data_IF_875954854125
#
_entry.id   IF_875954854125
#
_cell.length_a   1.000
_cell.length_b   1.000
_cell.length_c   1.000
_cell.angle_alpha   90.00
_cell.angle_beta   90.00
_cell.angle_gamma   90.00
#
_symmetry.space_group_name_H-M   'P 1'
#
loop_
_entity.id
_entity.type
_entity.pdbx_description
1 polymer ?
#
# COMPACT_ATOMS: atom_id res chain seq x y z
N UNK A 1 -29.03 -18.92 -0.78
CA UNK A 1 -28.80 -19.27 0.13
C UNK A 1 -28.14 -17.63 0.23
N UNK A 2 -28.10 -17.63 1.71
CA UNK A 2 -27.86 -15.96 2.64
C UNK A 2 -26.12 -15.90 2.49
N UNK A 3 -26.19 -14.53 1.95
CA UNK A 3 -24.55 -13.74 1.47
C UNK A 3 -23.77 -13.87 3.06
N UNK A 4 -24.76 -13.53 4.11
CA UNK A 4 -23.75 -13.73 5.14
C UNK A 4 -23.80 -12.14 6.26
N UNK A 5 -24.73 -11.26 5.34
CA UNK A 5 -24.42 -9.51 5.22
C UNK A 5 -25.81 -9.02 5.18
N UNK A 6 -26.26 -7.91 5.78
CA UNK A 6 -27.54 -7.16 5.18
C UNK A 6 -27.28 -5.42 5.57
N UNK A 7 -27.69 -4.64 4.84
CA UNK A 7 -27.65 -3.76 5.05
C UNK A 7 -29.07 -2.72 5.92
N UNK A 8 -28.91 -2.12 6.65
CA UNK A 8 -30.01 -1.44 7.64
C UNK A 8 -30.01 0.60 7.11
N UNK A 9 -30.87 0.66 6.52
CA UNK A 9 -31.09 2.36 7.04
C UNK A 9 -32.26 2.51 8.20
N UNK A 10 -31.65 3.58 8.57
CA UNK A 10 -32.23 4.31 9.97
C UNK A 10 -33.00 5.84 9.22
N UNK A 11 -34.01 6.60 10.20
CA UNK A 11 -35.00 7.85 9.50
C UNK A 11 -33.58 8.92 10.22
N UNK A 12 -33.44 8.03 11.72
CA UNK A 12 -31.98 9.28 12.01
C UNK A 12 -30.66 8.68 11.68
N UNK A 13 -29.91 9.85 11.68
CA UNK A 13 -28.26 9.17 11.37
C UNK A 13 -28.06 8.86 13.16
N UNK A 14 -28.20 9.23 14.18
CA UNK A 14 -27.73 9.07 15.35
C UNK A 14 -28.53 8.12 16.34
N UNK A 15 -29.86 7.44 15.54
CA UNK A 15 -29.90 6.42 15.59
C UNK A 15 -28.74 5.06 15.15
N UNK A 16 -27.87 5.18 13.90
CA UNK A 16 -27.50 4.46 13.73
C UNK A 16 -25.89 4.36 14.09
N UNK A 17 -25.67 5.48 14.93
CA UNK A 17 -24.58 5.32 15.71
C UNK A 17 -24.79 3.94 16.67
N UNK A 18 -26.08 4.21 17.61
CA UNK A 18 -26.39 3.68 18.71
C UNK A 18 -27.25 2.20 18.34
N UNK A 19 -27.30 1.64 17.23
CA UNK A 19 -27.35 0.79 16.85
C UNK A 19 -26.09 0.13 16.48
N UNK A 20 -24.97 0.77 16.40
CA UNK A 20 -23.80 -0.08 15.84
C UNK A 20 -23.31 -0.43 17.46
N UNK A 21 -23.54 0.54 18.03
CA UNK A 21 -23.14 0.03 19.43
C UNK A 21 -23.33 -1.16 20.44
N UNK A 22 -24.89 -1.07 20.52
CA UNK A 22 -25.56 -2.06 20.41
C UNK A 22 -25.46 -3.28 20.20
N UNK A 23 -25.39 -3.64 18.86
CA UNK A 23 -25.51 -4.85 18.17
C UNK A 23 -24.18 -5.58 17.58
N UNK A 24 -22.96 -4.39 17.54
CA UNK A 24 -21.70 -4.99 17.50
C UNK A 24 -21.23 -5.82 18.60
N UNK A 25 -20.76 -7.03 18.20
CA UNK A 25 -20.02 -7.75 19.30
C UNK A 25 -21.37 -8.84 19.78
N UNK A 26 -22.50 -8.59 19.34
CA UNK A 26 -23.99 -9.63 19.94
C UNK A 26 -23.73 -11.21 19.15
N UNK A 27 -23.62 -11.95 19.80
CA UNK A 27 -23.47 -13.23 19.65
C UNK A 27 -24.91 -13.80 18.96
N UNK A 28 -24.81 -13.84 17.55
CA UNK A 28 -26.00 -14.91 16.79
C UNK A 28 -25.92 -16.25 16.64
N UNK A 29 -26.37 -17.05 17.84
CA UNK A 29 -25.86 -18.25 17.52
C UNK A 29 -24.31 -18.93 17.69
N UNK A 30 -23.82 -19.42 16.51
CA UNK A 30 -22.47 -19.51 17.19
C UNK A 30 -21.52 -18.53 15.93
N UNK A 31 -22.06 -17.35 15.49
CA UNK A 31 -21.19 -16.42 15.16
C UNK A 31 -21.56 -14.92 15.98
N UNK A 32 -20.54 -14.17 15.48
CA UNK A 32 -20.75 -12.74 16.32
C UNK A 32 -20.74 -11.87 15.27
N UNK A 33 -21.94 -11.07 15.31
CA UNK A 33 -22.60 -10.07 14.61
C UNK A 33 -21.19 -8.58 14.40
N UNK A 34 -20.98 -8.52 13.67
CA UNK A 34 -19.97 -7.49 13.00
C UNK A 34 -20.87 -6.20 12.60
N UNK A 35 -21.00 -5.46 12.93
CA UNK A 35 -21.92 -4.17 12.71
C UNK A 35 -20.98 -2.96 12.37
N UNK A 36 -21.02 -2.26 11.23
CA UNK A 36 -20.43 -1.30 10.91
C UNK A 36 -21.26 -0.20 10.27
N UNK A 37 -20.96 1.10 9.98
CA UNK A 37 -21.23 2.02 8.80
C UNK A 37 -21.21 1.17 7.72
N UNK A 38 -22.14 1.40 6.58
CA UNK A 38 -21.97 1.19 4.96
C UNK A 38 -21.23 2.24 4.56
N UNK A 39 -20.05 2.07 3.94
CA UNK A 39 -19.55 2.89 3.27
C UNK A 39 -20.14 2.93 1.59
N UNK A 40 -20.60 4.43 1.68
CA UNK A 40 -21.40 4.60 0.52
C UNK A 40 -20.11 4.37 -0.82
N UNK A 41 -20.48 3.75 -1.60
CA UNK A 41 -19.40 3.70 -2.68
C UNK A 41 -19.13 5.18 -3.08
N UNK A 42 -17.94 5.72 -3.60
CA UNK A 42 -17.56 6.90 -3.36
C UNK A 42 -18.20 7.31 -5.44
N UNK A 43 -19.84 8.26 -4.95
CA UNK A 43 -19.79 9.05 -6.03
C UNK A 43 -20.86 10.33 -5.47
N UNK A 44 -20.07 10.84 -4.79
CA UNK A 44 -20.74 12.38 -4.29
C UNK A 44 -19.51 13.08 -4.13
N UNK A 45 -19.08 14.22 -4.67
CA UNK A 45 -18.08 15.01 -4.70
C UNK A 45 -18.27 16.27 -3.90
N UNK A 46 -19.23 16.06 -2.67
CA UNK A 46 -19.15 17.18 -1.69
C UNK A 46 -19.70 16.39 -0.41
N UNK A 47 -18.86 15.68 0.45
CA UNK A 47 -18.52 16.07 2.06
C UNK A 47 -17.23 16.34 2.30
N UNK A 48 -16.89 17.38 1.74
CA UNK A 48 -15.70 18.38 2.30
C UNK A 48 -15.63 17.89 3.99
N UNK A 49 -14.76 17.65 4.65
CA UNK A 49 -14.18 17.87 5.71
C UNK A 49 -15.13 17.16 6.76
N UNK A 50 -14.57 16.47 7.54
CA UNK A 50 -14.05 16.01 8.61
C UNK A 50 -13.09 14.51 9.22
N UNK A 51 -12.23 14.89 9.48
CA UNK A 51 -11.19 14.47 10.58
C UNK A 51 -11.90 12.56 9.88
N UNK A 52 -11.26 11.73 9.11
CA UNK A 52 -11.07 10.42 8.78
C UNK A 52 -9.59 10.17 10.05
N UNK A 53 -9.98 10.19 11.34
CA UNK A 53 -9.57 8.99 12.30
C UNK A 53 -9.57 7.34 11.39
N UNK A 54 -8.64 7.27 10.56
CA UNK A 54 -8.33 6.22 9.93
C UNK A 54 -8.00 5.40 11.51
N UNK A 55 -8.97 4.75 12.44
CA UNK A 55 -8.51 3.39 13.00
C UNK A 55 -7.80 2.01 11.82
N UNK A 56 -6.33 2.01 11.96
CA UNK A 56 -5.88 1.57 11.80
C UNK A 56 -5.83 0.42 12.00
N UNK A 57 -6.57 -0.43 11.53
CA UNK A 57 -6.82 -2.05 12.37
C UNK A 57 -5.87 -2.43 11.44
N UNK A 58 -4.62 -2.49 12.39
CA UNK A 58 -3.34 -3.59 11.81
C UNK A 58 -3.71 -5.03 12.30
N UNK A 59 -4.10 -5.70 11.98
CA UNK A 59 -3.80 -7.36 11.77
C UNK A 59 -2.71 -7.59 11.27
N UNK A 60 -1.84 -8.14 11.87
CA UNK A 60 -0.77 -8.79 11.83
C UNK A 60 -1.14 -10.43 10.88
N UNK A 61 -0.48 -9.88 9.59
CA UNK A 61 -0.67 -11.05 8.78
C UNK A 61 -1.39 -10.81 7.49
N UNK A 62 -1.91 -9.83 7.25
CA UNK A 62 -2.86 -9.95 6.00
C UNK A 62 -2.94 -8.62 5.32
N UNK A 63 -1.46 -8.67 4.61
CA UNK A 63 -1.50 -7.96 3.57
C UNK A 63 -2.26 -7.53 2.38
N UNK A 64 -3.43 -7.02 2.21
CA UNK A 64 -4.14 -6.94 1.23
C UNK A 64 -3.69 -6.14 0.14
N UNK A 65 -3.18 -6.50 -1.10
CA UNK A 65 -2.72 -5.55 -1.84
C UNK A 65 -3.80 -4.48 -1.82
N UNK A 66 -3.35 -3.03 -1.99
CA UNK A 66 -4.29 -2.23 -2.41
C UNK A 66 -4.45 -0.79 -1.23
N UNK A 67 -3.92 -1.68 0.00
CA UNK A 67 -3.82 -0.69 1.12
C UNK A 67 -2.64 -0.13 1.64
N UNK A 68 -2.14 1.22 0.28
CA UNK A 68 -1.10 2.08 0.73
C UNK A 68 -0.84 2.15 2.05
N UNK A 69 -0.10 1.92 3.17
CA UNK A 69 0.44 2.40 3.94
C UNK A 69 0.50 3.95 4.47
N UNK A 70 1.09 4.46 5.68
CA UNK A 70 0.72 5.54 5.32
C UNK A 70 1.71 6.41 4.37
N UNK A 71 1.50 7.44 3.73
CA UNK A 71 1.99 8.16 2.92
C UNK A 71 3.82 8.28 3.18
N UNK A 72 4.52 7.99 2.67
CA UNK A 72 5.99 8.53 3.12
C UNK A 72 6.82 8.78 2.35
N UNK A 73 7.91 8.92 2.45
CA UNK A 73 9.09 9.57 0.89
C UNK A 73 9.55 8.68 0.33
N UNK A 74 9.04 7.01 0.65
CA UNK A 74 10.33 6.08 0.46
C UNK A 74 9.01 4.89 -0.37
N UNK A 75 9.25 4.79 -1.84
CA UNK A 75 8.48 3.91 -2.34
C UNK A 75 9.17 3.08 -2.42
N UNK A 76 8.36 1.61 -2.32
CA UNK A 76 9.08 0.10 -2.84
C UNK A 76 8.17 0.02 -4.02
N UNK A 77 8.90 -0.50 -4.69
CA UNK A 77 8.39 -1.28 -6.49
C UNK A 77 8.79 -2.72 -6.10
N UNK A 78 7.80 -3.20 -6.51
CA UNK A 78 7.72 -4.93 -7.00
C UNK A 78 6.89 -5.27 -7.69
N UNK A 79 7.84 -6.14 -7.90
CA UNK A 79 7.89 -7.45 -9.64
C UNK A 79 7.83 -6.81 -10.85
N UNK A 80 8.94 -5.78 -10.58
CA UNK A 80 9.79 -5.38 -11.62
C UNK A 80 11.11 -6.13 -12.08
N UNK A 81 11.87 -6.51 -10.98
CA UNK A 81 13.17 -7.09 -11.47
C UNK A 81 13.34 -8.57 -10.83
N UNK A 82 13.82 -9.91 -11.11
CA UNK A 82 13.77 -10.98 -11.11
C UNK A 82 15.47 -10.90 -10.19
N UNK A 83 15.91 -11.94 -9.33
CA UNK A 83 16.71 -12.44 -8.68
C UNK A 83 18.17 -12.31 -9.26
N UNK A 84 17.71 -12.73 -10.74
CA UNK A 84 18.90 -13.70 -12.12
C UNK A 84 19.29 -12.11 -12.75
N UNK A 85 18.28 -10.95 -12.51
CA UNK A 85 18.35 -9.86 -13.48
C UNK A 85 19.25 -8.79 -12.23
N UNK A 86 19.33 -8.89 -11.04
CA UNK A 86 20.13 -8.47 -9.91
C UNK A 86 21.40 -8.71 -9.72
N UNK A 87 21.87 -10.27 -10.42
CA UNK A 87 23.12 -10.69 -10.49
C UNK A 87 24.34 -10.21 -11.66
N UNK A 88 23.57 -9.53 -12.55
CA UNK A 88 24.93 -9.34 -13.36
C UNK A 88 24.91 -7.41 -13.19
N UNK A 89 26.33 -7.55 -13.02
CA UNK A 89 26.22 -5.80 -12.57
C UNK A 89 26.15 -4.76 -14.26
N UNK A 90 26.36 -5.34 -15.08
CA UNK A 90 25.61 -4.24 -15.97
C UNK A 90 24.08 -4.20 -16.16
N UNK A 91 23.58 -5.40 -16.05
CA UNK A 91 21.71 -5.08 -16.11
C UNK A 91 21.16 -4.68 -14.93
N UNK A 92 21.89 -4.91 -13.52
CA UNK A 92 21.87 -4.18 -12.61
C UNK A 92 22.26 -2.51 -12.91
N UNK A 93 23.09 -1.91 -13.22
CA UNK A 93 23.22 -0.61 -13.70
C UNK A 93 22.50 -0.09 -14.31
N UNK A 94 22.03 -0.68 -15.62
CA UNK A 94 20.66 -0.39 -16.57
C UNK A 94 19.18 -0.28 -15.63
N UNK A 95 18.96 -1.17 -14.94
CA UNK A 95 17.85 -1.11 -13.90
C UNK A 95 17.84 -0.29 -13.04
N UNK A 96 18.94 0.23 -12.42
CA UNK A 96 19.29 1.72 -11.77
C UNK A 96 19.04 3.16 -12.55
N UNK A 97 19.42 3.16 -13.58
CA UNK A 97 19.40 3.72 -14.62
C UNK A 97 18.19 4.44 -14.84
N UNK A 98 17.34 3.01 -15.61
CA UNK A 98 15.82 3.18 -16.15
C UNK A 98 14.55 3.60 -14.84
N UNK A 99 15.00 3.00 -13.56
CA UNK A 99 14.42 3.84 -12.16
C UNK A 99 13.99 4.99 -12.09
N UNK A 100 15.74 5.11 -12.24
CA UNK A 100 16.12 6.71 -11.83
C UNK A 100 15.37 7.71 -12.68
N UNK A 101 15.37 7.18 -14.21
CA UNK A 101 15.25 8.54 -15.35
C UNK A 101 13.28 8.36 -15.18
N UNK A 102 12.74 7.24 -14.73
CA UNK A 102 11.34 6.76 -14.59
C UNK A 102 10.97 7.58 -13.31
N UNK A 103 11.40 7.07 -12.34
CA UNK A 103 10.84 8.48 -11.21
C UNK A 103 11.05 9.35 -11.44
N UNK A 104 11.90 10.10 -11.85
CA UNK A 104 12.49 11.28 -11.72
C UNK A 104 11.66 12.22 -13.02
N UNK A 105 10.65 11.32 -13.39
CA UNK A 105 9.49 12.22 -14.21
C UNK A 105 8.59 12.99 -12.95
N UNK A 106 8.25 11.97 -11.91
CA UNK A 106 7.17 12.19 -11.01
C UNK A 106 7.88 13.39 -9.50
N UNK A 107 9.21 13.33 -9.77
CA UNK A 107 9.70 13.99 -8.41
C UNK A 107 11.16 13.78 -8.42
N UNK A 108 11.94 14.64 -7.61
CA UNK A 108 13.20 14.86 -7.08
C UNK A 108 13.84 13.08 -6.53
N UNK A 109 14.13 12.83 -6.97
CA UNK A 109 14.99 11.38 -6.51
C UNK A 109 16.59 11.89 -5.85
N UNK A 110 16.21 10.82 -4.35
CA UNK A 110 17.28 11.60 -3.49
C UNK A 110 18.29 10.32 -3.33
N UNK A 111 17.56 9.40 -3.41
CA UNK A 111 18.53 7.24 -3.33
C UNK A 111 17.13 6.25 -3.76
N UNK A 112 18.43 5.28 -4.42
CA UNK A 112 17.82 4.12 -4.80
C UNK A 112 18.49 3.06 -4.12
N UNK A 113 17.66 1.95 -3.54
CA UNK A 113 18.35 1.17 -2.54
C UNK A 113 17.52 -0.34 -3.47
N UNK A 114 18.87 -1.35 -4.15
CA UNK A 114 17.94 -2.44 -4.54
C UNK A 114 18.63 -3.57 -3.88
N UNK A 115 18.36 -4.05 -3.17
CA UNK A 115 18.93 -5.67 -2.39
C UNK A 115 19.54 -6.60 -3.61
N UNK A 116 20.48 -6.98 -3.30
CA UNK A 116 20.95 -7.79 -4.43
C UNK A 116 21.41 -9.37 -3.62
N UNK A 117 20.74 -10.13 -4.39
CA UNK A 117 20.83 -11.64 -3.99
C UNK A 117 22.36 -11.79 -3.73
N UNK A 118 22.75 -12.30 -2.32
CA UNK A 118 24.14 -13.11 -2.24
C UNK A 118 24.11 -14.48 -2.31
N UNK A 119 25.11 -15.15 -2.68
CA UNK A 119 25.21 -16.86 -3.11
C UNK A 119 24.83 -17.64 -1.65
N UNK A 120 23.58 -17.90 -1.56
CA UNK A 120 23.37 -18.53 -0.28
C UNK A 120 23.12 -17.90 1.40
N UNK A 121 22.92 -16.91 1.09
CA UNK A 121 22.22 -15.54 1.86
C UNK A 121 21.22 -15.21 1.32
N UNK A 122 19.95 -15.50 1.96
CA UNK A 122 18.72 -15.14 1.95
C UNK A 122 18.51 -13.96 2.17
N UNK A 123 18.91 -12.77 1.11
CA UNK A 123 18.83 -11.52 1.45
C UNK A 123 17.43 -10.78 1.60
N UNK A 124 16.98 -9.65 2.77
CA UNK A 124 15.83 -9.80 2.92
C UNK A 124 15.59 -8.54 1.84
N UNK A 125 14.22 -8.16 1.22
CA UNK A 125 13.81 -7.22 0.02
C UNK A 125 14.39 -7.17 -0.96
N UNK A 126 15.00 -8.67 -1.35
CA UNK A 126 15.85 -9.60 -2.81
C UNK A 126 14.83 -9.16 -3.34
N UNK A 127 14.71 -8.48 -5.00
CA UNK A 127 13.99 -8.22 -6.14
C UNK A 127 12.69 -6.96 -5.53
N UNK A 128 12.97 -6.25 -4.74
CA UNK A 128 12.34 -5.03 -4.54
C UNK A 128 13.50 -3.90 -4.77
N UNK A 129 12.41 -3.05 -5.69
CA UNK A 129 13.54 -1.50 -5.33
C UNK A 129 12.77 -0.56 -4.80
N UNK A 130 13.66 0.10 -3.97
CA UNK A 130 13.51 1.32 -3.07
C UNK A 130 13.99 2.53 -3.61
N UNK A 131 12.82 3.61 -3.64
CA UNK A 131 13.31 4.78 -4.00
C UNK A 131 12.71 5.82 -3.08
N UNK A 132 13.66 6.62 -2.70
CA UNK A 132 13.55 7.85 -1.78
C UNK A 132 13.51 9.11 -2.54
N UNK A 133 11.98 9.77 -2.40
CA UNK A 133 12.17 11.12 -2.76
C UNK A 133 12.52 12.23 -1.90
N UNK A 134 12.26 13.31 -2.36
CA UNK A 134 12.34 14.68 -1.55
C UNK A 134 11.66 14.86 -0.62
N UNK A 135 10.23 14.19 -1.27
CA UNK A 135 9.06 14.40 0.18
C UNK A 135 7.82 13.80 -0.34
N UNK A 136 7.00 13.61 0.77
CA UNK A 136 5.93 12.58 0.34
C UNK A 136 5.38 12.73 -0.73
N UNK A 137 4.92 13.99 -1.31
CA UNK A 137 3.71 14.48 -2.64
C UNK A 137 4.19 13.87 -3.71
N UNK A 138 5.53 13.71 -3.67
CA UNK A 138 6.73 13.13 -5.09
C UNK A 138 6.61 11.52 -5.10
N UNK A 139 6.69 11.16 -3.88
CA UNK A 139 6.42 9.72 -3.94
C UNK A 139 5.49 9.15 -3.95
N UNK A 140 4.26 10.08 -3.62
CA UNK A 140 2.39 10.02 -3.98
C UNK A 140 2.23 9.91 -5.84
N UNK A 141 2.92 10.49 -6.46
CA UNK A 141 2.76 10.97 -7.49
C UNK A 141 3.11 9.78 -7.94
N UNK A 142 4.59 9.92 -7.72
CA UNK A 142 5.23 8.45 -8.86
C UNK A 142 4.15 6.60 -8.45
N UNK A 143 3.82 6.73 -7.19
CA UNK A 143 3.08 5.71 -6.87
C UNK A 143 1.65 5.88 -7.86
N UNK A 144 1.16 6.56 -8.29
CA UNK A 144 -0.31 6.97 -9.15
C UNK A 144 -0.01 6.17 -10.12
N UNK A 145 1.50 7.13 -11.02
CA UNK A 145 1.90 6.95 -12.07
C UNK A 145 2.95 5.97 -12.47
N UNK A 146 3.56 5.20 -11.71
CA UNK A 146 4.04 3.82 -12.18
C UNK A 146 3.41 2.63 -11.53
N UNK A 147 2.30 2.88 -10.46
CA UNK A 147 1.22 1.21 -9.85
C UNK A 147 -0.02 0.89 -11.64
N UNK A 148 0.83 -0.24 -11.67
CA UNK A 148 -0.40 -1.00 -12.98
C UNK A 148 0.86 -0.75 -14.15
N UNK A 149 1.65 -0.12 -14.53
CA UNK A 149 2.17 0.26 -15.50
C UNK A 149 3.07 -1.20 -15.58
N UNK A 150 3.31 -1.69 -17.50
CA UNK A 150 3.84 -2.49 -17.76
C UNK A 150 5.44 -2.10 -17.84
N UNK A 151 6.77 -2.90 -16.78
CA UNK A 151 7.76 -2.99 -17.23
C UNK A 151 8.72 -3.87 -17.22
N UNK A 152 9.13 -4.32 -18.25
CA UNK A 152 9.94 -5.91 -18.78
C UNK A 152 8.70 -6.94 -19.21
N UNK A 153 7.49 -6.50 -19.43
CA UNK A 153 6.57 -7.28 -19.52
C UNK A 153 5.95 -7.43 -18.17
N UNK A 154 6.12 -6.94 -16.95
CA UNK A 154 5.89 -7.32 -15.70
C UNK A 154 4.99 -6.25 -15.16
N UNK A 155 3.75 -6.39 -14.72
CA UNK A 155 3.00 -5.39 -13.46
C UNK A 155 3.83 -5.03 -12.83
N UNK A 156 4.00 -3.11 -12.30
CA UNK A 156 4.49 -3.06 -11.22
C UNK A 156 3.72 -2.84 -10.00
N UNK A 157 3.84 -3.31 -8.72
CA UNK A 157 3.25 -3.13 -7.99
C UNK A 157 4.18 -2.00 -7.34
N UNK A 158 3.44 -1.21 -6.42
CA UNK A 158 3.88 -0.06 -5.94
C UNK A 158 3.30 -0.03 -4.65
N UNK A 159 3.98 0.58 -3.53
CA UNK A 159 4.09 0.30 -2.06
C UNK A 159 4.64 1.61 -0.86
N UNK A 160 4.36 2.45 -0.15
CA UNK A 160 5.06 3.19 0.51
C UNK A 160 5.27 1.95 1.73
N UNK A 161 7.13 2.50 2.06
CA UNK A 161 7.95 1.81 2.82
C UNK A 161 8.59 2.63 4.35
N UNK A 162 8.69 2.05 5.03
CA UNK A 162 9.35 3.16 6.36
C UNK A 162 10.57 3.88 6.33
N UNK A 163 10.61 5.10 6.33
CA UNK A 163 11.81 5.48 6.34
C UNK A 163 12.87 5.52 7.21
N UNK A 164 12.40 5.19 8.57
CA UNK A 164 13.39 4.80 9.18
C UNK A 164 14.05 3.63 9.00
N UNK A 165 13.04 2.21 8.07
CA UNK A 165 13.50 0.62 7.66
C UNK A 165 14.56 1.19 6.70
N UNK A 166 14.16 1.99 5.85
CA UNK A 166 14.98 2.49 4.95
C UNK A 166 16.39 2.51 5.10
N UNK A 167 16.57 3.75 6.16
CA UNK A 167 17.78 4.20 6.58
C UNK A 167 18.48 3.23 7.25
N UNK A 168 18.03 2.16 7.55
CA UNK A 168 18.53 1.26 8.57
C UNK A 168 18.74 -0.02 7.91
N UNK A 169 18.37 0.06 6.22
CA UNK A 169 18.95 -0.87 5.36
C UNK A 169 17.96 -2.01 6.29
N UNK A 170 16.83 -2.32 6.78
CA UNK A 170 16.07 -3.23 7.46
C UNK A 170 14.70 -3.24 6.36
N UNK A 171 15.27 -4.35 5.20
CA UNK A 171 14.03 -4.72 3.79
C UNK A 171 13.12 -5.42 3.88
#
# INVERSE_FOLDING_TARGET
>A
MSKGYAFCEYVKPEITDQAIEGLNGMQLGEKKLIVQRASVGAKNPSAQAMAAQTVQLNIPGLNLPGTAGPQTEILCLMNMVTTDDLKDDEEYEDIVDDVRDECSKYGQVRSIEIPRPIEGIDVPGCGKIFVEFSNTVESQAAQQGLSGRKFANRVVVTSFFDPGAYHRRDF
#
